data_IF_238966557179
#
_entry.id   IF_238966557179
#
_cell.length_a   1.000
_cell.length_b   1.000
_cell.length_c   1.000
_cell.angle_alpha   90.00
_cell.angle_beta   90.00
_cell.angle_gamma   90.00
#
_symmetry.space_group_name_H-M   'P 1'
#
loop_
_entity.id
_entity.type
_entity.pdbx_description
1 polymer ?
#
# COMPACT_ATOMS: atom_id res chain seq x y z
N UNK A 1 -3.11 -25.78 -1.15
CA UNK A 1 -3.93 -24.77 -1.13
C UNK A 1 -2.98 -23.62 -0.99
N UNK A 2 -3.76 -22.57 -1.67
CA UNK A 2 -2.96 -20.62 -1.61
C UNK A 2 -4.00 -19.96 -0.77
N UNK A 3 -3.41 -19.18 0.34
CA UNK A 3 -3.90 -18.25 1.25
C UNK A 3 -3.89 -16.78 1.02
N UNK A 4 -4.53 -15.89 0.79
CA UNK A 4 -4.29 -14.41 0.39
C UNK A 4 -4.86 -13.40 1.55
N UNK A 5 -4.60 -12.76 2.47
CA UNK A 5 -4.91 -11.69 3.12
C UNK A 5 -4.70 -10.39 2.89
N UNK A 6 -5.64 -9.53 2.74
CA UNK A 6 -5.62 -7.94 2.26
C UNK A 6 -6.16 -7.22 3.34
N UNK A 7 -5.58 -6.00 3.73
CA UNK A 7 -6.58 -5.38 4.56
C UNK A 7 -5.92 -3.39 3.82
N UNK A 8 -6.94 -3.00 4.10
CA UNK A 8 -6.71 -1.65 3.29
C UNK A 8 -7.01 -0.35 4.45
N UNK A 9 -6.34 -0.74 5.79
CA UNK A 9 -6.01 -0.21 7.14
C UNK A 9 -7.21 -0.53 7.99
N UNK A 10 -6.90 0.61 8.97
CA UNK A 10 -7.57 0.38 10.61
C UNK A 10 -7.75 1.80 10.99
N UNK A 11 -8.89 1.86 10.97
CA UNK A 11 -9.43 3.24 11.70
C UNK A 11 -11.10 3.82 11.78
N UNK A 12 -11.41 4.71 12.10
CA UNK A 12 -12.77 4.86 11.52
C UNK A 12 -13.31 4.92 9.92
N UNK A 13 -13.72 3.93 9.58
CA UNK A 13 -14.93 3.99 8.46
C UNK A 13 -16.20 3.97 8.45
N UNK A 14 -16.25 5.35 7.82
CA UNK A 14 -18.14 5.34 7.88
C UNK A 14 -18.65 4.35 7.31
N UNK A 15 -20.07 4.07 7.76
CA UNK A 15 -20.62 3.10 6.76
C UNK A 15 -21.06 3.60 5.64
N UNK A 16 -20.90 4.88 4.85
CA UNK A 16 -21.13 4.79 3.81
C UNK A 16 -19.40 4.68 2.86
N UNK A 17 -18.49 4.47 3.27
CA UNK A 17 -17.49 3.96 2.60
C UNK A 17 -17.20 2.26 2.76
N UNK A 18 -17.90 1.70 3.66
CA UNK A 18 -17.39 0.12 4.07
C UNK A 18 -17.58 -0.51 2.51
N UNK A 19 -18.76 -0.17 1.82
CA UNK A 19 -18.50 -1.24 0.32
C UNK A 19 -17.45 -1.32 -0.45
N UNK A 20 -17.53 0.23 -0.30
CA UNK A 20 -16.01 0.81 -1.56
C UNK A 20 -14.88 -0.06 -0.90
N UNK A 21 -14.57 -0.01 0.27
CA UNK A 21 -13.56 -0.86 0.98
C UNK A 21 -13.91 -2.46 1.14
N UNK A 22 -14.66 -2.89 1.30
CA UNK A 22 -14.92 -4.10 0.55
C UNK A 22 -14.89 -4.60 -0.35
N UNK A 23 -15.42 -3.62 -1.46
CA UNK A 23 -15.26 -4.22 -3.12
C UNK A 23 -13.40 -4.03 -3.30
N UNK A 24 -13.15 -2.79 -2.57
CA UNK A 24 -11.21 -2.74 -3.07
C UNK A 24 -10.37 -4.25 -2.34
N UNK A 25 -10.99 -4.72 -1.31
CA UNK A 25 -10.06 -5.63 -1.02
C UNK A 25 -11.04 -7.09 -1.47
N UNK A 26 -11.73 -7.16 -1.61
CA UNK A 26 -12.09 -8.43 -2.63
C UNK A 26 -11.64 -8.08 -3.61
N UNK A 27 -11.41 -7.48 -4.34
CA UNK A 27 -10.73 -7.01 -6.18
C UNK A 27 -9.28 -7.34 -5.70
N UNK A 28 -8.66 -6.65 -4.76
CA UNK A 28 -7.23 -7.11 -4.38
C UNK A 28 -7.20 -8.12 -4.21
N UNK A 29 -7.63 -9.33 -3.30
CA UNK A 29 -7.73 -10.37 -3.17
C UNK A 29 -8.16 -11.78 -4.40
N UNK A 30 -8.80 -11.29 -5.16
CA UNK A 30 -8.52 -11.56 -6.87
C UNK A 30 -7.81 -12.00 -7.42
N UNK A 31 -6.97 -10.52 -7.36
CA UNK A 31 -6.03 -10.37 -8.43
C UNK A 31 -4.39 -11.16 -7.53
N UNK A 32 -4.42 -11.22 -6.49
CA UNK A 32 -4.20 -11.98 -5.90
C UNK A 32 -3.47 -13.69 -5.84
N UNK A 33 -5.54 -14.22 -5.43
CA UNK A 33 -5.31 -15.17 -6.30
C UNK A 33 -5.45 -15.86 -7.32
N UNK A 34 -5.45 -15.33 -8.55
CA UNK A 34 -5.01 -15.29 -10.28
C UNK A 34 -4.03 -15.54 -10.28
N UNK A 35 -3.15 -14.27 -9.70
CA UNK A 35 -1.61 -14.07 -9.96
C UNK A 35 -1.01 -15.72 -9.58
N UNK A 36 -1.78 -15.97 -8.16
CA UNK A 36 -1.20 -17.39 -7.17
C UNK A 36 -2.04 -18.62 -7.92
N UNK A 37 -2.79 -18.64 -9.00
CA UNK A 37 -3.19 -19.92 -9.76
C UNK A 37 -2.43 -20.22 -10.92
N UNK A 38 -1.52 -19.65 -11.79
CA UNK A 38 -0.41 -20.16 -12.40
C UNK A 38 0.92 -21.51 -11.95
N UNK A 39 0.95 -21.70 -12.74
CA UNK A 39 2.09 -23.01 -12.59
C UNK A 39 3.46 -22.09 -12.17
N UNK A 40 4.56 -22.20 -11.40
CA UNK A 40 5.82 -21.63 -10.63
C UNK A 40 5.94 -20.38 -10.31
N UNK A 41 4.77 -19.97 -9.24
CA UNK A 41 3.95 -18.97 -8.59
C UNK A 41 5.21 -18.43 -7.46
N UNK A 42 5.34 -17.31 -7.50
CA UNK A 42 5.98 -16.54 -6.94
C UNK A 42 5.06 -15.34 -6.07
N UNK A 43 4.87 -16.04 -4.51
CA UNK A 43 4.38 -15.28 -3.40
C UNK A 43 4.80 -13.70 -3.38
N UNK A 44 5.98 -13.39 -4.01
CA UNK A 44 6.12 -11.53 -3.61
C UNK A 44 5.89 -11.05 -4.89
N UNK A 45 5.56 -11.62 -6.15
CA UNK A 45 5.25 -10.99 -7.39
C UNK A 45 3.64 -10.99 -7.24
N UNK A 46 2.70 -11.59 -6.73
CA UNK A 46 1.13 -11.80 -6.40
C UNK A 46 1.39 -10.77 -5.32
N UNK A 47 1.82 -10.71 -4.12
CA UNK A 47 1.91 -9.75 -3.28
C UNK A 47 2.35 -8.30 -3.43
N UNK A 48 3.37 -8.05 -4.22
CA UNK A 48 3.83 -6.64 -4.97
C UNK A 48 2.85 -5.95 -6.05
N UNK A 49 2.04 -6.89 -6.93
CA UNK A 49 1.18 -6.37 -7.75
C UNK A 49 -0.37 -6.17 -6.92
N UNK A 50 -0.58 -7.07 -5.74
CA UNK A 50 -1.63 -6.82 -5.41
C UNK A 50 -1.83 -5.23 -3.86
N UNK A 51 -0.46 -4.83 -3.97
CA UNK A 51 -0.45 -3.98 -2.93
C UNK A 51 -0.29 -2.72 -4.11
N UNK A 52 0.22 -3.08 -5.23
CA UNK A 52 0.46 -1.68 -6.05
C UNK A 52 -1.44 -1.16 -6.77
N UNK A 53 -2.06 -2.05 -6.68
CA UNK A 53 -3.13 -1.76 -6.89
C UNK A 53 -4.07 -1.06 -6.27
N UNK A 54 -3.76 -1.27 -4.61
CA UNK A 54 -4.44 -0.80 -3.68
C UNK A 54 -3.93 0.44 -3.51
N UNK A 55 -2.10 0.75 -3.83
CA UNK A 55 -1.65 2.17 -4.12
C UNK A 55 -2.10 2.91 -4.95
N UNK A 56 -2.89 2.55 -5.78
CA UNK A 56 -3.73 2.79 -7.24
C UNK A 56 -4.21 3.86 -6.89
N UNK A 57 -5.37 3.10 -5.83
CA UNK A 57 -6.96 3.45 -5.50
C UNK A 57 -6.73 4.90 -4.41
N UNK A 58 -7.09 5.77 -4.63
CA UNK A 58 -7.21 7.12 -3.71
C UNK A 58 -8.09 6.79 -2.50
N UNK A 59 -9.05 5.97 -2.19
CA UNK A 59 -9.35 5.47 -1.53
C UNK A 59 -8.37 5.31 -0.34
N UNK A 60 -7.01 4.45 -0.01
CA UNK A 60 -6.31 4.19 0.61
C UNK A 60 -5.52 5.39 1.18
N UNK A 61 -4.77 5.37 2.50
CA UNK A 61 -3.56 6.34 2.51
C UNK A 61 -2.19 5.41 2.28
N UNK A 62 -2.08 4.76 0.85
CA UNK A 62 -0.69 4.46 0.23
C UNK A 62 -1.03 4.72 -0.94
N UNK A 63 0.53 5.30 -1.87
CA UNK A 63 0.82 5.88 -3.12
C UNK A 63 -0.29 6.93 -3.11
N UNK A 64 -1.25 7.13 -4.34
CA UNK A 64 -2.18 7.38 -4.93
C UNK A 64 -3.55 7.91 -3.54
N UNK A 65 -3.57 9.21 -2.87
CA UNK A 65 -4.48 9.49 -1.97
C UNK A 65 -4.08 9.47 -0.38
N UNK A 66 -3.10 8.94 -0.39
CA UNK A 66 -1.72 9.00 0.69
C UNK A 66 -1.92 10.58 1.07
N UNK A 67 -1.86 10.85 2.70
CA UNK A 67 -2.36 12.16 3.53
C UNK A 67 -0.95 12.59 3.31
N UNK A 68 -0.66 14.13 3.44
CA UNK A 68 -0.65 15.27 3.07
C UNK A 68 0.71 15.49 4.66
N UNK A 69 1.58 15.45 4.43
CA UNK A 69 2.96 16.29 5.71
C UNK A 69 2.37 17.76 5.83
N UNK A 70 3.06 18.04 6.89
CA UNK A 70 2.90 19.42 7.76
C UNK A 70 3.08 20.56 6.00
N UNK A 71 3.75 19.98 5.60
CA UNK A 71 4.35 20.97 4.42
C UNK A 71 3.52 20.74 3.14
N UNK A 72 2.18 19.90 3.12
CA UNK A 72 1.61 19.89 1.93
C UNK A 72 1.81 18.93 0.45
N UNK A 73 2.69 18.25 1.01
CA UNK A 73 3.08 16.80 -0.44
C UNK A 73 3.07 15.86 0.41
N UNK A 74 2.82 14.62 -0.31
CA UNK A 74 2.99 13.53 0.13
C UNK A 74 4.34 12.59 0.03
N UNK A 75 4.73 11.62 0.96
CA UNK A 75 5.61 11.09 1.65
C UNK A 75 5.35 9.89 1.89
N UNK A 76 5.79 8.38 1.72
CA UNK A 76 5.30 7.26 1.31
C UNK A 76 6.82 5.89 2.24
N UNK A 77 6.19 5.48 2.98
CA UNK A 77 6.86 4.29 3.18
C UNK A 77 6.23 2.75 2.52
N UNK A 78 7.23 2.22 2.12
CA UNK A 78 6.93 0.93 1.70
C UNK A 78 7.73 -0.46 2.23
N UNK A 79 7.45 -1.25 2.58
CA UNK A 79 8.32 -2.53 2.69
C UNK A 79 8.03 -3.80 2.34
N UNK A 80 8.91 -4.94 1.36
CA UNK A 80 8.20 -6.44 1.42
C UNK A 80 9.50 -7.00 2.08
N UNK A 81 9.02 -8.42 2.42
CA UNK A 81 9.70 -9.74 2.41
C UNK A 81 9.42 -10.99 1.81
N UNK A 82 10.34 -11.54 1.88
CA UNK A 82 10.56 -12.73 0.92
C UNK A 82 10.50 -14.07 2.29
N UNK A 83 9.42 -15.03 2.74
CA UNK A 83 9.99 -16.34 3.36
C UNK A 83 10.83 -17.23 2.96
N UNK A 84 10.78 -17.45 1.29
CA UNK A 84 11.70 -18.14 1.22
C UNK A 84 13.52 -18.07 1.03
N UNK A 85 13.71 -16.78 0.67
CA UNK A 85 15.25 -16.28 1.06
C UNK A 85 15.46 -15.66 2.48
N UNK A 86 14.35 -15.22 3.16
CA UNK A 86 14.29 -14.43 4.09
C UNK A 86 15.12 -13.04 4.02
N UNK A 87 15.04 -12.75 2.76
CA UNK A 87 15.39 -11.26 2.58
C UNK A 87 14.27 -10.18 2.49
N UNK A 88 14.46 -8.95 2.78
CA UNK A 88 13.81 -7.90 3.27
C UNK A 88 14.49 -6.85 3.17
N UNK A 89 13.72 -6.03 2.25
CA UNK A 89 13.21 -4.59 1.70
C UNK A 89 12.84 -3.68 1.87
N UNK A 90 12.82 -2.57 2.15
CA UNK A 90 11.89 -1.02 2.52
C UNK A 90 12.28 0.35 2.17
N UNK A 91 11.26 0.97 1.76
CA UNK A 91 12.18 2.48 1.65
C UNK A 91 10.61 3.36 2.46
N UNK A 92 11.22 4.57 2.58
CA UNK A 92 10.55 5.61 3.33
C UNK A 92 10.91 7.17 3.03
N UNK A 93 10.01 7.58 3.29
CA UNK A 93 9.66 8.93 3.33
C UNK A 93 10.05 9.77 1.70
N UNK A 94 9.61 8.42 0.63
CA UNK A 94 9.72 8.88 -0.60
C UNK A 94 8.41 9.93 -1.16
N UNK A 95 9.08 10.92 -2.09
CA UNK A 95 8.22 12.08 -2.69
C UNK A 95 7.66 11.49 -3.96
N UNK A 96 6.26 11.75 -4.49
CA UNK A 96 6.05 11.52 -5.81
C UNK A 96 5.98 10.31 -6.30
N UNK A 97 6.26 8.77 -5.72
CA UNK A 97 6.35 7.67 -5.89
C UNK A 97 5.04 7.08 -6.13
N UNK A 98 4.79 6.46 -7.69
CA UNK A 98 3.51 5.99 -7.67
C UNK A 98 2.91 4.97 -7.04
N UNK A 99 3.74 3.68 -6.91
CA UNK A 99 3.92 2.50 -6.31
C UNK A 99 5.15 2.41 -5.49
N UNK A 100 4.88 3.11 -4.39
CA UNK A 100 6.40 2.46 -2.98
C UNK A 100 6.59 1.27 -3.37
N UNK A 101 5.61 0.12 -3.32
CA UNK A 101 6.05 -1.17 -3.00
C UNK A 101 7.10 -2.00 -4.44
N UNK A 102 7.11 -1.36 -5.30
CA UNK A 102 7.23 -1.69 -6.27
C UNK A 102 9.00 -1.54 -6.27
N UNK A 103 9.27 -0.65 -6.00
CA UNK A 103 10.52 0.40 -5.69
C UNK A 103 11.36 -0.43 -4.54
N UNK A 104 10.38 -0.75 -3.11
CA UNK A 104 10.66 -1.60 -2.43
C UNK A 104 10.98 -3.04 -3.04
N UNK A 105 10.21 -3.66 -3.84
CA UNK A 105 10.87 -5.05 -4.45
C UNK A 105 11.69 -4.63 -5.36
N UNK A 106 12.29 -3.69 -5.75
CA UNK A 106 13.12 -3.68 -6.91
C UNK A 106 14.82 -3.61 -5.78
N UNK A 107 14.84 -3.20 -4.66
CA UNK A 107 15.71 -2.82 -3.76
C UNK A 107 15.45 -4.46 -3.44
N UNK A 108 14.71 -5.26 -3.10
CA UNK A 108 14.46 -6.87 -2.55
C UNK A 108 15.32 -7.60 -3.73
N UNK A 109 14.96 -7.44 -5.20
CA UNK A 109 15.71 -8.37 -5.88
C UNK A 109 17.41 -7.89 -6.12
N UNK A 110 17.49 -6.67 -5.77
CA UNK A 110 18.80 -6.38 -6.12
C UNK A 110 19.59 -7.34 -4.65
N UNK A 111 19.13 -7.74 -4.09
CA UNK A 111 19.98 -8.52 -2.62
C UNK A 111 19.73 -10.17 -3.31
N UNK A 112 18.72 -10.18 -3.93
CA UNK A 112 18.96 -11.83 -4.66
C UNK A 112 19.85 -12.49 -5.17
N UNK A 113 20.79 -13.77 -4.50
CA UNK A 113 21.88 -14.33 -5.43
C UNK A 113 23.09 -13.30 -5.20
N UNK A 114 22.65 -12.22 -4.94
CA UNK A 114 24.06 -11.16 -4.65
C UNK A 114 24.14 -10.43 -3.04
N UNK A 115 24.05 -11.24 -2.08
CA UNK A 115 24.21 -10.07 -0.90
C UNK A 115 25.18 -9.50 -0.93
N UNK A 116 26.20 -9.61 -1.42
CA UNK A 116 27.64 -8.37 -1.72
C UNK A 116 27.00 -7.83 -3.22
N UNK A 117 27.46 -6.76 -3.13
CA UNK A 117 26.98 -5.65 -4.28
C UNK A 117 28.31 -5.91 -5.10
N UNK A 118 28.92 -5.28 -5.93
CA UNK A 118 30.20 -5.18 -6.70
C UNK A 118 31.49 -4.62 -5.63
N UNK A 119 31.81 -4.08 -5.22
CA UNK A 119 32.86 -4.30 -4.21
C UNK A 119 32.72 -5.40 -3.18
N UNK A 120 32.31 -6.18 -3.21
CA UNK A 120 32.55 -7.31 -1.74
C UNK A 120 31.56 -6.88 -0.49
N UNK A 121 30.56 -5.38 -0.58
CA UNK A 121 29.95 -4.90 0.52
C UNK A 121 28.47 -5.46 0.66
N UNK A 122 28.21 -5.88 1.95
CA UNK A 122 25.92 -6.01 1.76
C UNK A 122 25.41 -4.74 1.08
N UNK A 123 24.76 -5.67 0.85
CA UNK A 123 23.99 -4.29 0.08
C UNK A 123 22.14 -3.94 0.82
N UNK A 124 22.34 -2.09 0.92
CA UNK A 124 20.98 -1.94 1.88
C UNK A 124 19.70 -2.69 2.08
N UNK A 125 19.09 -2.62 2.68
CA UNK A 125 18.28 -2.96 3.05
C UNK A 125 16.53 -2.29 3.56
N UNK A 126 17.45 -1.32 3.53
CA UNK A 126 16.77 0.09 3.71
C UNK A 126 16.97 0.95 2.32
N UNK A 127 16.50 2.62 2.61
CA UNK A 127 16.80 3.73 1.71
C UNK A 127 15.99 4.71 2.32
N UNK A 128 16.04 6.09 2.06
CA UNK A 128 14.83 6.40 2.79
C UNK A 128 14.90 7.94 1.96
N UNK A 129 14.22 9.04 1.13
CA UNK A 129 14.09 10.50 0.86
C UNK A 129 15.01 9.97 -0.55
N UNK A 130 15.86 11.18 -0.69
CA UNK A 130 16.13 11.42 -2.05
C UNK A 130 17.10 10.08 -2.61
N UNK A 131 17.86 9.55 -1.64
CA UNK A 131 18.76 8.41 -1.57
C UNK A 131 17.82 7.24 -2.27
N UNK A 132 16.88 7.24 -2.18
CA UNK A 132 16.04 6.09 -3.06
C UNK A 132 16.66 6.21 -4.70
N UNK A 133 16.18 7.71 -5.10
CA UNK A 133 16.24 8.07 -6.62
C UNK A 133 17.65 7.66 -6.78
N UNK A 134 18.63 8.30 -6.33
CA UNK A 134 20.13 8.11 -6.39
C UNK A 134 20.47 7.02 -6.65
N UNK A 135 19.98 5.75 -5.46
CA UNK A 135 20.07 4.30 -5.46
C UNK A 135 19.48 3.63 -7.23
N UNK A 136 18.26 4.15 -7.15
CA UNK A 136 17.34 3.73 -8.46
C UNK A 136 17.89 3.88 -9.72
N UNK A 137 18.67 4.76 -9.48
CA UNK A 137 19.22 5.67 -10.94
C UNK A 137 20.45 5.24 -11.21
N UNK A 138 21.63 4.44 -10.28
CA UNK A 138 22.62 4.07 -10.02
C UNK A 138 22.47 2.41 -10.31
N UNK A 139 21.27 1.98 -10.18
CA UNK A 139 20.82 0.64 -10.67
C UNK A 139 20.70 0.70 -12.14
N UNK A 140 20.62 1.92 -12.73
CA UNK A 140 19.58 1.49 -14.40
C UNK A 140 17.79 1.87 -14.23
N UNK A 141 17.75 1.92 -13.11
CA UNK A 141 16.11 1.59 -12.79
C UNK A 141 15.77 3.67 -13.13
N UNK A 142 14.53 3.77 -13.79
CA UNK A 142 13.80 4.58 -13.59
C UNK A 142 12.45 4.17 -12.53
N UNK A 143 12.38 5.37 -11.36
CA UNK A 143 11.01 5.29 -10.68
C UNK A 143 10.12 6.25 -11.63
N UNK A 144 9.04 5.40 -11.36
CA UNK A 144 7.36 6.01 -11.92
C UNK A 144 7.22 7.12 -10.69
N UNK A 145 6.58 8.31 -11.57
CA UNK A 145 6.80 9.59 -10.09
C UNK A 145 5.46 9.73 -10.88
N UNK A 146 4.20 10.11 -10.09
CA UNK A 146 3.01 11.05 -10.00
C UNK A 146 2.80 12.28 -9.38
N UNK A 147 1.71 12.96 -9.70
CA UNK A 147 1.28 13.70 -8.60
C UNK A 147 0.10 12.39 -7.41
N UNK A 148 0.52 12.43 -6.56
CA UNK A 148 -0.40 11.23 -4.91
C UNK A 148 -1.22 11.68 -4.65
N UNK A 149 -1.48 13.53 -4.95
CA UNK A 149 -2.67 14.34 -4.26
C UNK A 149 -3.64 14.19 -4.41
N UNK A 150 -5.07 14.25 -4.15
CA UNK A 150 -5.80 13.96 -4.41
C UNK A 150 -7.03 14.74 -3.76
N UNK A 151 -7.88 15.84 -4.08
CA UNK A 151 -9.04 16.27 -4.04
C UNK A 151 -9.33 16.39 -2.23
N UNK A 152 -9.49 14.98 -1.89
CA UNK A 152 -9.78 14.87 -0.54
C UNK A 152 -8.30 14.84 0.22
N UNK A 153 -7.45 14.26 -0.33
CA UNK A 153 -6.22 14.37 0.96
C UNK A 153 -5.81 15.85 0.97
N UNK A 154 -6.31 16.92 -0.10
CA UNK A 154 -5.67 18.45 0.08
C UNK A 154 -7.28 19.08 0.95
N UNK A 155 -8.70 18.24 1.10
CA UNK A 155 -9.44 19.12 1.95
C UNK A 155 -8.96 18.62 3.36
N UNK A 156 -8.41 17.24 3.19
CA UNK A 156 -8.49 17.12 4.95
C UNK A 156 -7.14 17.56 5.49
N UNK A 157 -6.39 18.12 4.68
CA UNK A 157 -4.83 18.83 5.14
C UNK A 157 -5.87 19.96 5.25
N UNK A 158 -5.74 20.19 4.71
CA UNK A 158 -7.04 21.95 5.31
C UNK A 158 -7.33 21.89 6.57
N UNK A 159 -8.79 20.96 6.06
CA UNK A 159 -8.79 20.83 8.00
C UNK A 159 -8.01 20.87 9.29
N UNK A 160 -7.06 19.68 8.64
CA UNK A 160 -6.37 20.15 10.13
C UNK A 160 -5.11 20.28 10.50
N UNK A 161 -4.87 21.14 9.30
CA UNK A 161 -3.93 22.28 9.39
C UNK A 161 -4.21 23.46 10.22
N UNK A 162 -5.61 23.83 9.86
CA UNK A 162 -6.88 24.73 10.37
C UNK A 162 -6.75 24.54 11.78
N UNK A 163 -7.30 23.07 12.58
CA UNK A 163 -7.17 23.12 13.44
C UNK A 163 -5.73 23.08 14.15
N UNK A 164 -4.16 22.86 13.79
CA UNK A 164 -3.58 23.31 14.50
C UNK A 164 -2.84 24.68 14.80
N UNK A 165 -3.43 25.32 13.23
CA UNK A 165 -3.33 26.47 13.62
C UNK A 165 -4.13 27.62 14.66
N UNK A 166 -5.17 27.57 14.76
CA UNK A 166 -6.12 27.97 15.77
C UNK A 166 -6.32 27.34 17.20
N UNK A 167 -5.30 26.30 17.80
CA UNK A 167 -5.42 25.95 18.79
C UNK A 167 -6.74 25.70 19.58
N UNK A 168 -6.80 23.99 19.90
CA UNK A 168 -8.35 23.83 20.23
C UNK A 168 -8.55 24.56 21.61
N UNK A 169 -9.78 25.49 21.57
CA UNK A 169 -11.01 26.22 22.29
C UNK A 169 -12.01 26.14 21.53
N UNK A 170 -12.64 25.37 21.68
CA UNK A 170 -13.87 24.90 22.26
C UNK A 170 -14.77 23.53 22.14
N UNK A 171 -15.13 22.80 23.19
CA UNK A 171 -16.19 21.75 23.51
C UNK A 171 -16.57 21.55 22.22
N UNK A 172 -16.77 20.29 22.55
CA UNK A 172 -17.63 18.83 22.24
C UNK A 172 -19.05 19.05 21.52
N UNK A 173 -18.94 19.19 20.00
CA UNK A 173 -20.20 18.99 19.08
C UNK A 173 -19.92 18.42 18.10
N UNK A 174 -18.63 18.26 17.55
CA UNK A 174 -17.74 18.13 16.13
C UNK A 174 -19.31 16.72 16.02
N UNK A 175 -20.21 16.74 15.20
CA UNK A 175 -20.96 15.77 14.48
C UNK A 175 -19.66 14.66 13.69
N UNK A 176 -19.70 13.69 13.67
CA UNK A 176 -18.64 12.76 13.24
C UNK A 176 -19.40 11.70 12.03
N UNK A 177 -20.38 12.59 11.24
CA UNK A 177 -21.05 12.30 10.31
C UNK A 177 -20.29 13.35 8.67
N UNK A 178 -19.36 13.67 9.17
CA UNK A 178 -18.78 14.92 7.83
C UNK A 178 -17.30 14.72 7.20
N UNK A 179 -17.26 13.22 7.60
CA UNK A 179 -16.40 12.31 6.42
C UNK A 179 -17.05 12.07 5.63
N UNK A 180 -16.88 12.97 4.45
CA UNK A 180 -17.32 13.21 3.01
C UNK A 180 -18.05 13.55 2.71
N UNK A 181 -19.14 14.91 1.58
CA UNK A 181 -19.80 15.03 1.18
C UNK A 181 -19.35 14.75 -0.70
N UNK A 182 -19.81 13.51 -1.13
CA UNK A 182 -20.43 14.15 -2.83
C UNK A 182 -19.46 13.69 -3.87
N UNK A 183 -18.71 12.44 -3.70
CA UNK A 183 -18.37 11.75 -4.91
C UNK A 183 -18.76 10.23 -5.23
N UNK A 184 -19.87 10.64 -5.86
CA UNK A 184 -20.87 9.84 -6.90
C UNK A 184 -20.07 9.27 -8.09
N UNK A 185 -19.29 7.67 -7.81
CA UNK A 185 -18.84 7.21 -9.60
C UNK A 185 -19.82 6.42 -10.01
N UNK A 186 -20.80 6.60 -11.01
CA UNK A 186 -21.44 5.68 -12.05
C UNK A 186 -20.72 4.41 -12.01
N UNK A 187 -21.03 3.26 -11.84
CA UNK A 187 -20.63 1.94 -12.06
C UNK A 187 -21.84 1.05 -12.22
N UNK A 188 -22.01 1.19 -14.10
CA UNK A 188 -22.80 0.15 -14.69
C UNK A 188 -22.32 -1.79 -14.50
N UNK A 189 -23.54 -1.97 -14.16
CA UNK A 189 -23.62 -3.72 -13.68
C UNK A 189 -23.22 -4.72 -14.51
N UNK A 190 -22.27 -5.21 -14.13
CA UNK A 190 -22.67 -6.79 -15.36
C UNK A 190 -21.89 -7.78 -13.90
N UNK A 191 -23.07 -8.47 -13.62
CA UNK A 191 -22.80 -9.84 -12.72
C UNK A 191 -22.32 -10.63 -13.52
N UNK A 192 -21.12 -11.87 -12.80
CA UNK A 192 -21.23 -12.66 -13.32
C UNK A 192 -20.77 -14.11 -12.27
N UNK A 193 -21.51 -14.84 -11.72
CA UNK A 193 -21.18 -15.19 -10.36
C UNK A 193 -20.07 -16.39 -10.45
N UNK A 194 -18.98 -16.76 -9.61
CA UNK A 194 -18.52 -17.48 -9.31
C UNK A 194 -18.17 -17.10 -7.93
N UNK A 195 -18.06 -17.88 -6.58
CA UNK A 195 -18.00 -18.21 -4.92
C UNK A 195 -16.71 -18.86 -4.47
N UNK A 196 -15.46 -17.93 -4.46
CA UNK A 196 -14.53 -18.46 -3.38
C UNK A 196 -15.21 -18.18 -1.66
N UNK A 197 -14.67 -18.83 -1.27
CA UNK A 197 -15.55 -19.04 0.64
C UNK A 197 -14.18 -18.04 0.83
N UNK A 198 -15.17 -16.64 1.06
CA UNK A 198 -14.37 -15.62 1.89
C UNK A 198 -14.16 -15.78 3.46
N UNK A 199 -13.07 -15.74 3.76
CA UNK A 199 -13.24 -15.76 5.47
C UNK A 199 -13.12 -14.20 5.95
N UNK A 200 -13.81 -13.78 6.63
CA UNK A 200 -13.48 -12.53 7.11
C UNK A 200 -12.53 -12.82 8.67
N UNK A 201 -11.96 -12.51 8.00
CA UNK A 201 -10.43 -11.92 9.19
C UNK A 201 -10.95 -10.86 10.40
N UNK A 202 -11.59 -11.26 11.28
CA UNK A 202 -11.38 -10.44 13.16
C UNK A 202 -10.64 -10.73 13.45
N UNK A 203 -9.42 -10.63 14.03
CA UNK A 203 -8.12 -10.97 14.85
C UNK A 203 -7.83 -12.91 14.72
N UNK A 204 -6.73 -12.78 13.71
CA UNK A 204 -5.92 -13.76 13.18
C UNK A 204 -5.18 -14.34 14.68
N UNK A 205 -5.67 -15.65 15.35
CA UNK A 205 -4.94 -16.51 16.12
C UNK A 205 -4.29 -17.74 15.85
N UNK A 206 -3.80 -18.20 14.41
CA UNK A 206 -3.07 -19.40 14.01
C UNK A 206 -1.70 -18.83 13.38
N UNK A 207 -1.19 -20.71 13.44
CA UNK A 207 0.22 -20.18 13.01
C UNK A 207 -0.44 -20.56 11.26
N UNK A 208 0.21 -20.68 9.95
CA UNK A 208 0.10 -20.61 8.92
C UNK A 208 1.10 -21.11 8.79
N UNK A 209 1.36 -22.81 7.70
CA UNK A 209 2.51 -23.54 7.46
C UNK A 209 3.05 -22.52 6.70
N UNK A 210 4.21 -22.76 6.63
CA UNK A 210 5.46 -21.55 6.37
C UNK A 210 5.94 -22.09 5.02
N UNK A 211 5.08 -22.46 4.01
CA UNK A 211 5.84 -22.41 2.69
C UNK A 211 5.38 -21.29 1.91
N UNK A 212 6.15 -20.47 1.57
CA UNK A 212 6.29 -19.19 0.35
C UNK A 212 4.89 -18.46 0.86
N UNK A 213 5.28 -17.95 1.47
CA UNK A 213 5.10 -16.31 2.64
C UNK A 213 5.48 -14.99 1.79
N UNK A 214 4.86 -14.17 1.57
CA UNK A 214 5.40 -12.75 1.49
C UNK A 214 4.33 -11.58 2.42
N UNK A 215 5.01 -10.35 2.98
CA UNK A 215 4.54 -10.16 3.77
C UNK A 215 5.10 -8.22 3.59
N UNK A 216 3.83 -7.52 3.14
CA UNK A 216 4.16 -6.53 2.75
C UNK A 216 3.77 -5.24 3.98
N UNK A 217 4.50 -4.46 4.37
CA UNK A 217 4.30 -3.34 5.19
C UNK A 217 4.27 -1.56 4.74
N UNK A 218 3.26 -0.75 5.22
CA UNK A 218 2.74 0.61 4.69
C UNK A 218 2.64 1.07 5.64
#
# INVERSE_FOLDING_TARGET
MVCVIVHSGAGYQSKSNEEKYNKLCFEACLLAAELLSVEHKNAVDAVEATVAYLEDCPLTNAGIGSNLTINGFVECDAGIMSSSTHWFAGIGAVRNVRNPVKVARLLLQSQIGHPLGENGRVQPSLLFGDGVYVWAASKGHFIDTCDLTTTTSKLLWKKYTSWLNNGDETNGNANITDCMPGCSYSSEENKSSLTPSVLYASTWKGTLPLRRQAVVLQ
#
